data_IF_224054122073
#
_entry.id   IF_224054122073
#
_cell.length_a   1.000
_cell.length_b   1.000
_cell.length_c   1.000
_cell.angle_alpha   90.00
_cell.angle_beta   90.00
_cell.angle_gamma   90.00
#
_symmetry.space_group_name_H-M   'P 1'
#
loop_
_entity.id
_entity.type
_entity.pdbx_description
1 polymer ?
#
# COMPACT_ATOMS: atom_id res chain seq x y z
N UNK A 1 -9.04 20.99 -20.13
CA UNK A 1 -9.12 19.68 -20.02
C UNK A 1 -8.63 18.46 -20.48
N UNK A 2 -7.81 17.43 -19.41
CA UNK A 2 -6.60 16.55 -20.03
C UNK A 2 -6.89 15.53 -21.28
N UNK A 3 -6.48 15.46 -22.05
CA UNK A 3 -6.49 14.90 -23.55
C UNK A 3 -6.28 13.30 -23.13
N UNK A 4 -6.43 12.88 -22.22
CA UNK A 4 -5.83 11.57 -22.16
C UNK A 4 -7.46 10.47 -21.80
N UNK A 5 -7.38 9.78 -22.14
CA UNK A 5 -9.52 8.69 -21.61
C UNK A 5 -8.79 8.26 -20.67
N UNK A 6 -10.01 8.71 -19.63
CA UNK A 6 -10.13 7.74 -18.33
C UNK A 6 -11.14 6.69 -18.76
N UNK A 7 -10.73 5.48 -17.76
CA UNK A 7 -11.65 4.35 -17.80
C UNK A 7 -11.64 4.20 -16.78
N UNK A 8 -13.25 4.03 -16.00
CA UNK A 8 -13.55 3.41 -14.72
C UNK A 8 -13.66 1.41 -14.87
N UNK A 9 -12.65 1.42 -14.16
CA UNK A 9 -12.53 -0.02 -13.92
C UNK A 9 -13.37 -0.95 -13.74
N UNK A 10 -14.29 0.51 -12.23
CA UNK A 10 -15.44 -0.65 -11.58
C UNK A 10 -16.79 -0.93 -12.45
N UNK A 11 -17.27 -1.90 -12.93
CA UNK A 11 -18.47 -2.68 -14.00
C UNK A 11 -19.89 -1.86 -13.09
N UNK A 12 -20.58 -1.37 -13.59
CA UNK A 12 -22.20 -1.94 -13.11
C UNK A 12 -22.24 -2.95 -12.52
N UNK A 13 -21.91 -3.96 -13.65
CA UNK A 13 -22.52 -4.98 -13.58
C UNK A 13 -21.94 -5.71 -11.51
N UNK A 14 -22.98 -6.62 -11.09
CA UNK A 14 -22.33 -7.57 -9.74
C UNK A 14 -21.47 -8.45 -9.90
N UNK A 15 -20.43 -8.14 -11.08
CA UNK A 15 -19.84 -9.15 -10.53
C UNK A 15 -18.82 -9.16 -9.34
N UNK A 16 -18.87 -10.33 -8.83
CA UNK A 16 -17.82 -10.48 -7.78
C UNK A 16 -16.71 -10.72 -7.91
N UNK A 17 -15.75 -9.33 -7.24
CA UNK A 17 -14.61 -9.17 -7.26
C UNK A 17 -13.77 -10.11 -6.15
N UNK A 18 -12.70 -10.62 -6.73
CA UNK A 18 -11.84 -11.52 -5.55
C UNK A 18 -10.60 -10.94 -5.53
N UNK A 19 -10.16 -10.93 -4.22
CA UNK A 19 -8.69 -10.02 -3.60
C UNK A 19 -7.86 -11.04 -3.97
N UNK A 20 -6.44 -10.80 -4.06
CA UNK A 20 -5.17 -11.31 -4.40
C UNK A 20 -4.85 -12.27 -3.48
N UNK A 21 -5.51 -12.68 -1.92
CA UNK A 21 -5.69 -13.89 -1.28
C UNK A 21 -6.81 -14.61 -1.13
N UNK A 22 -7.37 -14.34 -1.70
CA UNK A 22 -8.75 -15.02 -1.99
C UNK A 22 -9.01 -16.49 -2.30
N UNK A 23 -7.78 -16.74 -2.81
CA UNK A 23 -7.20 -17.95 -3.49
C UNK A 23 -6.92 -18.82 -1.74
N UNK A 24 -5.55 -18.09 -1.54
CA UNK A 24 -4.72 -18.61 -0.74
C UNK A 24 -5.23 -18.52 0.96
N UNK A 25 -6.58 -17.54 1.20
CA UNK A 25 -7.36 -18.15 1.75
C UNK A 25 -7.81 -19.54 2.31
N UNK A 26 -8.36 -19.71 0.69
CA UNK A 26 -8.84 -20.93 0.58
C UNK A 26 -7.90 -22.08 0.53
N UNK A 27 -6.85 -22.34 0.10
CA UNK A 27 -6.22 -23.16 0.23
C UNK A 27 -5.11 -23.35 0.93
N UNK A 28 -4.23 -22.24 1.36
CA UNK A 28 -3.46 -22.34 2.01
C UNK A 28 -3.80 -22.12 4.14
N UNK A 29 -4.85 -21.75 3.80
CA UNK A 29 -5.36 -21.55 5.52
C UNK A 29 -5.46 -20.61 5.83
N UNK A 30 -5.65 -19.55 7.23
CA UNK A 30 -5.96 -18.86 7.81
C UNK A 30 -6.16 -18.77 8.68
N UNK A 31 -4.54 -18.94 9.92
CA UNK A 31 -4.50 -19.68 11.73
C UNK A 31 -5.34 -17.81 12.20
N UNK A 32 -6.72 -18.51 13.53
CA UNK A 32 -7.15 -17.24 13.06
C UNK A 32 -6.26 -16.50 14.98
N UNK A 33 -6.77 -14.83 14.37
CA UNK A 33 -5.86 -14.38 15.17
C UNK A 33 -6.36 -14.71 16.72
N UNK A 34 -5.37 -15.03 17.85
CA UNK A 34 -5.90 -15.36 19.66
C UNK A 34 -5.10 -14.67 20.03
N UNK A 35 -5.14 -14.39 22.02
CA UNK A 35 -4.75 -14.04 23.11
C UNK A 35 -3.18 -13.93 22.75
N UNK A 36 -2.75 -15.31 21.87
CA UNK A 36 -1.17 -15.64 22.43
C UNK A 36 -0.75 -15.11 20.80
N UNK A 37 -1.37 -14.18 19.78
CA UNK A 37 -0.83 -14.24 18.45
C UNK A 37 -0.19 -12.87 18.87
N UNK A 38 1.09 -12.99 18.47
CA UNK A 38 2.35 -11.59 19.17
C UNK A 38 2.31 -10.64 17.68
N UNK A 39 1.78 -11.63 16.80
CA UNK A 39 1.60 -10.70 15.31
C UNK A 39 0.70 -10.80 14.63
N UNK A 40 -0.37 -10.30 13.77
CA UNK A 40 -1.25 -10.23 13.24
C UNK A 40 -1.16 -9.90 11.92
N UNK A 41 -1.57 -10.84 10.63
CA UNK A 41 -1.36 -10.23 9.25
C UNK A 41 -2.99 -9.88 8.67
N UNK A 42 -3.15 -8.99 7.81
CA UNK A 42 -4.29 -8.83 7.60
C UNK A 42 -3.97 -8.15 5.71
N UNK A 43 -4.75 -8.57 5.24
CA UNK A 43 -5.00 -7.78 3.76
C UNK A 43 -5.78 -6.95 3.58
N UNK A 44 -5.50 -5.55 3.22
CA UNK A 44 -6.29 -4.23 3.22
C UNK A 44 -6.85 -4.06 1.97
N UNK A 45 -7.90 -5.61 1.63
CA UNK A 45 -8.41 -5.60 0.07
C UNK A 45 -8.64 -4.63 -0.72
N UNK A 46 -8.62 -4.69 -2.12
CA UNK A 46 -9.14 -4.03 -3.22
C UNK A 46 -9.38 -2.16 -2.62
N UNK A 47 -8.03 -1.73 -2.57
CA UNK A 47 -8.00 -1.06 -2.09
C UNK A 47 -8.08 0.28 -3.56
N UNK A 48 -8.11 1.53 -3.81
CA UNK A 48 -8.05 2.19 -4.53
C UNK A 48 -6.16 2.66 -4.72
N UNK A 49 -5.43 2.78 -5.35
CA UNK A 49 -3.84 3.01 -5.60
C UNK A 49 -3.67 3.19 -7.14
N UNK A 50 -3.26 4.67 -7.09
CA UNK A 50 -2.78 5.31 -8.31
C UNK A 50 -0.93 5.83 -8.05
N UNK A 51 -0.10 5.66 -9.49
CA UNK A 51 0.85 6.01 -9.64
C UNK A 51 0.96 7.53 -10.21
N UNK A 52 1.55 8.41 -9.57
CA UNK A 52 1.44 9.54 -10.04
C UNK A 52 3.05 10.04 -10.24
N UNK A 53 3.38 10.50 -11.56
CA UNK A 53 4.27 11.15 -11.81
C UNK A 53 4.33 12.62 -12.36
N UNK A 54 5.62 13.44 -12.06
CA UNK A 54 5.52 14.93 -12.58
C UNK A 54 6.24 15.56 -11.24
N UNK A 55 6.34 16.56 -12.12
CA UNK A 55 7.12 17.86 -11.21
C UNK A 55 6.21 18.12 -9.40
N UNK A 56 7.11 17.85 -8.78
CA UNK A 56 6.40 17.87 -7.15
C UNK A 56 5.67 18.80 -6.61
N UNK A 57 6.34 20.23 -7.18
CA UNK A 57 5.47 21.50 -6.64
C UNK A 57 3.96 21.54 -7.39
N UNK A 58 3.99 21.35 -8.38
CA UNK A 58 2.52 20.98 -9.57
C UNK A 58 1.81 19.99 -9.13
N UNK A 59 2.25 18.49 -8.36
CA UNK A 59 1.54 17.64 -7.87
C UNK A 59 1.29 17.90 -6.48
N UNK A 60 2.01 18.86 -5.46
CA UNK A 60 1.53 18.98 -4.53
C UNK A 60 0.17 19.77 -4.50
N UNK A 61 0.46 20.80 -5.10
CA UNK A 61 -0.84 21.98 -5.18
C UNK A 61 -2.07 20.96 -5.59
N UNK A 62 -1.98 19.80 -6.40
CA UNK A 62 -3.36 19.68 -6.65
C UNK A 62 -3.85 18.77 -5.85
N UNK A 63 -2.68 17.85 -5.34
CA UNK A 63 -3.04 16.49 -4.53
C UNK A 63 -3.36 16.96 -3.28
N UNK A 64 -3.25 18.43 -2.96
CA UNK A 64 -3.37 19.39 -1.62
C UNK A 64 -4.96 19.92 -1.73
N UNK A 65 -5.11 20.15 -2.70
CA UNK A 65 -6.64 20.54 -2.89
C UNK A 65 -7.63 19.39 -3.06
N UNK A 66 -7.33 18.62 -3.85
CA UNK A 66 -8.16 17.35 -4.28
C UNK A 66 -8.26 16.12 -3.28
N UNK A 67 -7.10 15.76 -2.57
CA UNK A 67 -7.25 14.73 -1.92
C UNK A 67 -7.00 15.30 -0.23
N UNK A 68 -6.80 16.91 0.33
CA UNK A 68 -6.64 17.38 1.38
C UNK A 68 -4.82 16.84 2.18
N UNK A 69 -4.53 16.00 1.23
CA UNK A 69 -2.92 15.63 1.70
C UNK A 69 -1.97 16.11 1.11
N UNK A 70 -1.08 16.70 1.49
CA UNK A 70 0.31 17.44 0.37
C UNK A 70 0.99 16.41 0.36
N UNK A 71 2.37 16.03 -1.09
CA UNK A 71 3.17 15.42 -0.99
C UNK A 71 4.04 14.82 -0.25
N UNK A 72 5.00 13.94 0.66
CA UNK A 72 5.99 13.69 1.27
C UNK A 72 7.02 14.67 0.79
N UNK A 73 7.65 15.98 2.06
CA UNK A 73 8.65 16.67 1.43
C UNK A 73 10.14 15.94 1.82
N UNK A 74 10.14 14.89 2.05
CA UNK A 74 11.48 14.42 2.88
C UNK A 74 11.69 12.66 1.69
N UNK A 75 13.27 12.31 1.72
CA UNK A 75 13.54 10.78 1.38
C UNK A 75 12.44 10.31 2.20
N UNK A 76 11.57 9.19 0.62
CA UNK A 76 11.44 7.77 1.31
C UNK A 76 9.79 8.23 2.57
N UNK A 77 9.40 9.47 1.98
CA UNK A 77 8.38 9.84 3.29
C UNK A 77 7.25 9.70 2.76
N UNK A 78 6.42 8.86 3.79
CA UNK A 78 4.96 8.26 4.10
C UNK A 78 4.04 9.87 4.85
N UNK A 79 2.80 10.07 4.19
CA UNK A 79 2.15 10.73 4.56
C UNK A 79 0.78 10.25 5.24
N UNK A 80 -0.25 10.18 5.39
CA UNK A 80 -1.75 9.81 5.82
C UNK A 80 -2.77 10.68 6.09
N UNK A 81 -3.71 10.31 5.61
CA UNK A 81 -4.91 11.71 6.70
C UNK A 81 -5.37 10.76 7.91
N UNK A 82 -5.63 11.66 8.92
CA UNK A 82 -5.98 11.54 9.85
C UNK A 82 -6.96 10.05 10.71
N UNK A 83 -6.93 9.74 9.66
CA UNK A 83 -7.69 8.30 9.34
C UNK A 83 -6.88 6.81 9.34
N UNK A 84 -5.98 7.57 8.57
CA UNK A 84 -5.00 6.15 8.04
C UNK A 84 -5.69 5.46 7.04
N UNK A 85 -6.81 6.08 6.23
CA UNK A 85 -7.75 5.55 5.03
C UNK A 85 -7.02 6.05 3.78
N UNK A 86 -6.27 7.15 3.93
CA UNK A 86 -5.67 7.80 2.53
C UNK A 86 -4.28 7.79 2.70
N UNK A 87 -3.39 7.57 2.28
CA UNK A 87 -1.82 7.99 2.25
C UNK A 87 -1.06 8.39 0.35
N UNK A 88 -0.25 8.73 1.11
CA UNK A 88 0.56 9.18 -0.09
C UNK A 88 2.05 9.03 0.24
N UNK A 89 3.15 7.57 -0.25
CA UNK A 89 4.37 7.10 -0.48
C UNK A 89 5.30 8.05 -1.73
N UNK A 90 6.28 8.44 -1.57
CA UNK A 90 7.35 8.95 -2.14
C UNK A 90 7.67 7.48 -2.46
N UNK A 91 8.41 7.64 -3.87
CA UNK A 91 8.97 6.26 -4.32
C UNK A 91 10.04 6.97 -5.31
N UNK A 92 10.19 8.18 -5.96
CA UNK A 92 11.65 8.56 -7.06
C UNK A 92 11.09 9.81 -6.87
N UNK A 93 11.84 11.02 -7.12
CA UNK A 93 11.95 12.35 -7.59
C UNK A 93 10.65 13.10 -7.74
N UNK A 94 10.37 12.01 -8.77
CA UNK A 94 8.92 12.86 -9.78
C UNK A 94 8.07 11.23 -9.86
N UNK A 95 8.00 10.71 -8.83
CA UNK A 95 6.96 9.06 -8.48
C UNK A 95 6.51 9.00 -7.39
N UNK A 96 4.69 9.34 -7.00
CA UNK A 96 4.37 8.99 -5.97
C UNK A 96 3.41 7.67 -6.17
N UNK A 97 3.29 6.75 -4.83
CA UNK A 97 2.16 6.06 -5.13
C UNK A 97 1.40 6.77 -3.92
N UNK A 98 -0.11 7.07 -4.49
CA UNK A 98 -1.57 7.03 -3.78
C UNK A 98 -2.43 6.28 -3.16
N UNK A 99 -2.69 5.77 -2.13
CA UNK A 99 -3.54 4.76 -2.11
C UNK A 99 -4.74 5.59 -1.41
N UNK A 100 -5.92 4.84 -1.85
CA UNK A 100 -7.26 5.14 -0.85
C UNK A 100 -8.44 3.91 -1.10
N UNK A 101 -9.38 4.54 -0.03
CA UNK A 101 -10.30 3.39 0.01
C UNK A 101 -10.99 3.30 -1.76
N UNK A 102 -11.19 1.78 -1.77
CA UNK A 102 -11.76 1.00 -2.92
C UNK A 102 -13.08 1.83 -3.74
N UNK A 103 -12.79 2.70 -4.91
CA UNK A 103 -13.97 2.97 -4.62
C UNK A 103 -13.79 4.72 -5.62
N UNK A 104 -12.61 4.93 -4.76
CA UNK A 104 -12.45 6.38 -4.75
C UNK A 104 -11.02 6.87 -6.09
N UNK A 105 -10.75 5.67 -6.28
CA UNK A 105 -9.66 5.67 -7.14
C UNK A 105 -10.00 6.22 -9.29
N UNK A 106 -11.24 6.05 -9.34
CA UNK A 106 -11.41 6.65 -10.62
C UNK A 106 -11.63 8.37 -10.65
N UNK A 107 -12.51 8.64 -9.38
CA UNK A 107 -13.11 10.04 -8.94
C UNK A 107 -12.11 10.91 -8.72
N UNK A 108 -10.72 9.96 -8.16
CA UNK A 108 -9.45 11.27 -7.74
C UNK A 108 -8.78 11.18 -9.08
N UNK A 109 -8.85 10.01 -10.00
CA UNK A 109 -7.59 10.26 -11.26
C UNK A 109 -8.30 11.87 -11.69
N UNK A 110 -9.58 11.50 -12.35
CA UNK A 110 -10.52 12.25 -13.01
C UNK A 110 -10.33 14.17 -12.58
N UNK A 111 -10.76 14.18 -11.18
CA UNK A 111 -10.22 15.46 -10.39
C UNK A 111 -9.09 15.88 -10.38
N UNK A 112 -7.60 14.79 -10.32
CA UNK A 112 -6.42 15.79 -10.16
C UNK A 112 -5.93 15.78 -11.94
N UNK A 113 -6.51 14.84 -12.88
CA UNK A 113 -6.38 15.60 -14.32
C UNK A 113 -6.98 17.19 -14.87
N UNK A 114 -8.03 17.17 -14.54
CA UNK A 114 -8.68 18.40 -14.46
C UNK A 114 -8.35 19.20 -13.76
N UNK A 115 -7.68 19.42 -12.35
CA UNK A 115 -6.94 20.02 -12.02
C UNK A 115 -5.54 20.65 -12.31
N UNK A 116 -5.03 19.48 -12.93
CA UNK A 116 -3.53 19.36 -13.92
C UNK A 116 -3.27 20.05 -14.98
N UNK A 117 -4.77 19.87 -15.50
CA UNK A 117 -4.87 21.06 -16.65
C UNK A 117 -3.58 20.11 -17.75
N UNK A 118 -3.07 21.05 -18.87
CA UNK A 118 -1.80 20.71 -19.52
C UNK A 118 -0.47 20.93 -19.21
N UNK A 119 -0.64 20.59 -17.63
CA UNK A 119 0.67 20.24 -17.13
C UNK A 119 1.39 18.94 -17.36
N UNK A 120 2.98 18.83 -17.64
CA UNK A 120 3.66 17.59 -17.71
C UNK A 120 3.42 16.56 -16.15
N UNK A 121 2.53 15.77 -16.60
CA UNK A 121 2.54 14.71 -15.21
C UNK A 121 1.92 13.27 -16.42
N UNK A 122 2.16 12.55 -15.49
CA UNK A 122 1.27 10.36 -15.81
C UNK A 122 0.89 10.65 -14.70
N UNK A 123 -0.37 10.13 -14.73
CA UNK A 123 -1.84 9.21 -13.16
C UNK A 123 -1.54 7.92 -14.02
N UNK A 124 -1.47 6.81 -13.43
CA UNK A 124 -1.62 5.35 -13.47
C UNK A 124 -2.45 4.80 -12.48
N UNK A 125 -3.31 3.90 -12.55
CA UNK A 125 -4.29 3.20 -11.99
C UNK A 125 -3.61 2.09 -11.83
N UNK A 126 -2.99 1.46 -10.85
CA UNK A 126 -2.08 0.43 -10.51
C UNK A 126 -3.49 -0.19 -9.29
N UNK A 127 -4.32 -0.29 -9.18
CA UNK A 127 -5.36 -0.78 -8.09
C UNK A 127 -5.59 -2.76 -8.13
N UNK A 128 -5.43 -2.87 -9.64
CA UNK A 128 -5.76 -4.14 -9.63
C UNK A 128 -4.31 -4.90 -9.53
N UNK A 129 -3.11 -3.90 -9.62
CA UNK A 129 -1.57 -5.01 -9.65
C UNK A 129 -0.86 -5.42 -9.00
N UNK A 130 -1.26 -4.27 -7.42
CA UNK A 130 -0.39 -4.70 -6.45
C UNK A 130 -1.88 -4.97 -5.07
N UNK A 131 -1.57 -5.12 -3.93
CA UNK A 131 -2.27 -5.48 -2.72
C UNK A 131 -1.44 -5.00 -1.58
N UNK A 132 -2.15 -4.98 -0.18
CA UNK A 132 -1.20 -4.21 0.91
C UNK A 132 -1.39 -5.16 1.78
N UNK A 133 -0.50 -5.47 2.15
CA UNK A 133 -0.74 -6.36 3.51
C UNK A 133 -0.19 -5.88 5.15
N UNK A 134 -0.83 -5.77 5.61
CA UNK A 134 -0.70 -4.82 7.29
C UNK A 134 0.04 -6.37 8.19
N UNK A 135 0.65 -5.81 8.75
CA UNK A 135 1.42 -6.36 10.10
C UNK A 135 1.09 -5.72 10.96
N UNK A 136 0.46 -6.24 12.40
CA UNK A 136 0.60 -5.67 13.77
C UNK A 136 1.29 -6.60 14.78
N UNK A 137 1.46 -5.52 15.50
CA UNK A 137 1.80 -6.54 16.90
C UNK A 137 3.34 -6.17 17.02
N UNK A 138 3.63 -6.56 18.34
CA UNK A 138 5.39 -6.62 18.81
C UNK A 138 5.81 -7.38 18.65
N UNK A 139 5.74 -8.54 17.76
CA UNK A 139 6.50 -9.35 17.13
C UNK A 139 7.05 -9.03 15.22
N UNK A 140 6.13 -7.77 14.85
CA UNK A 140 5.57 -7.55 13.68
C UNK A 140 7.24 -7.03 13.17
N UNK A 141 8.10 -5.70 13.81
CA UNK A 141 9.50 -6.15 13.31
C UNK A 141 10.15 -6.75 13.39
N UNK A 142 10.07 -7.85 14.69
CA UNK A 142 11.19 -8.80 14.20
C UNK A 142 10.92 -9.95 13.05
N UNK A 143 9.68 -10.18 12.94
CA UNK A 143 9.69 -11.14 11.62
C UNK A 143 10.08 -10.36 10.42
N UNK A 144 9.75 -9.11 10.07
CA UNK A 144 10.49 -8.32 8.91
C UNK A 144 11.84 -8.61 9.47
N UNK A 145 12.63 -8.66 10.10
CA UNK A 145 14.15 -8.90 10.31
C UNK A 145 14.92 -9.68 9.79
N UNK A 146 13.68 -11.26 9.38
CA UNK A 146 13.92 -12.28 8.68
C UNK A 146 14.22 -12.19 7.18
N UNK A 147 13.83 -11.19 6.64
CA UNK A 147 14.12 -11.19 5.34
C UNK A 147 14.42 -9.35 4.22
N UNK A 148 13.84 -8.88 5.43
CA UNK A 148 13.90 -7.35 4.92
C UNK A 148 15.49 -6.84 5.15
N UNK A 149 16.44 -6.24 4.02
CA UNK A 149 17.55 -5.75 3.64
C UNK A 149 17.61 -4.89 4.71
N UNK A 150 16.77 -4.10 4.59
CA UNK A 150 16.95 -2.20 4.83
C UNK A 150 16.44 -2.66 6.45
N UNK A 151 17.35 -1.83 7.30
CA UNK A 151 16.84 -1.60 8.56
C UNK A 151 16.18 -1.25 9.06
N UNK A 152 15.03 -1.69 9.71
CA UNK A 152 13.96 -1.81 10.09
C UNK A 152 14.10 -0.96 11.53
N UNK A 153 15.52 -0.94 12.44
CA UNK A 153 15.64 -0.32 13.43
C UNK A 153 14.44 1.03 13.78
N UNK A 154 13.72 1.17 14.49
CA UNK A 154 13.16 2.81 14.34
C UNK A 154 14.26 3.77 14.54
N UNK A 155 15.24 3.90 14.74
CA UNK A 155 15.90 5.45 14.60
C UNK A 155 16.22 5.87 12.41
N UNK A 156 16.14 4.09 12.16
CA UNK A 156 16.71 3.75 10.88
C UNK A 156 15.01 3.96 9.88
N UNK A 157 13.76 3.74 10.80
CA UNK A 157 12.56 3.48 10.02
C UNK A 157 11.27 3.85 10.91
N UNK A 158 11.89 5.34 10.98
CA UNK A 158 10.48 5.96 11.74
C UNK A 158 9.17 5.89 11.39
N UNK A 159 8.42 5.93 11.87
CA UNK A 159 6.76 6.53 11.85
C UNK A 159 6.92 7.55 10.43
N UNK A 160 5.80 6.74 9.47
CA UNK A 160 6.10 8.47 8.05
C UNK A 160 7.41 7.60 7.41
N UNK A 161 7.93 6.79 7.77
CA UNK A 161 8.83 5.84 6.41
C UNK A 161 8.23 5.36 5.66
N UNK A 162 8.55 4.77 4.18
CA UNK A 162 8.48 3.76 3.53
C UNK A 162 9.44 4.03 2.09
N UNK A 163 10.04 2.49 2.32
CA UNK A 163 10.82 2.11 1.28
C UNK A 163 10.50 1.14 0.70
N UNK A 164 10.57 1.10 -0.76
CA UNK A 164 10.86 -0.03 -1.50
C UNK A 164 12.45 -1.11 -1.51
N UNK A 165 11.77 -2.45 -1.16
CA UNK A 165 13.22 -2.91 -0.91
C UNK A 165 12.87 -4.41 -1.49
N UNK A 166 13.67 -5.54 -1.24
CA UNK A 166 13.60 -6.69 -1.16
C UNK A 166 13.06 -7.23 0.28
N UNK A 167 11.76 -8.05 0.20
CA UNK A 167 10.68 -8.98 0.51
C UNK A 167 11.19 -10.25 0.39
N UNK A 168 11.62 -11.84 0.52
CA UNK A 168 11.67 -12.81 0.46
C UNK A 168 11.96 -13.07 -0.79
N UNK A 169 13.01 -12.30 -1.37
CA UNK A 169 13.01 -12.72 -2.97
C UNK A 169 12.05 -12.10 -3.27
N UNK A 170 10.89 -11.67 -3.13
CA UNK A 170 10.23 -10.34 -4.18
C UNK A 170 10.77 -8.96 -4.06
N UNK A 171 10.20 -8.13 -4.34
CA UNK A 171 9.98 -6.38 -4.16
C UNK A 171 8.38 -6.17 -3.67
N UNK A 172 9.10 -5.62 -2.50
CA UNK A 172 7.93 -4.75 -1.50
C UNK A 172 8.31 -3.30 -1.23
N UNK A 173 7.10 -2.64 -1.37
CA UNK A 173 7.41 -1.45 0.10
C UNK A 173 7.06 -1.54 1.06
N UNK A 174 7.98 -1.69 1.77
CA UNK A 174 7.85 -1.96 3.34
C UNK A 174 7.42 0.04 3.93
N UNK A 175 6.44 -0.22 4.90
CA UNK A 175 5.62 1.30 5.46
C UNK A 175 5.63 1.32 6.39
N UNK A 176 5.79 1.87 7.29
CA UNK A 176 5.61 2.29 8.40
C UNK A 176 4.46 3.46 9.22
N UNK A 177 3.18 3.47 8.87
CA UNK A 177 2.63 4.17 9.18
C UNK A 177 1.77 4.75 10.37
N UNK A 178 2.67 3.33 11.71
CA UNK A 178 2.13 3.89 12.58
C UNK A 178 3.16 2.94 13.68
N UNK A 179 3.48 3.29 15.00
CA UNK A 179 4.31 2.94 15.92
C UNK A 179 4.30 0.76 15.82
N UNK A 180 2.76 0.60 15.68
CA UNK A 180 2.36 -0.83 15.89
C UNK A 180 1.96 -1.33 14.42
N UNK A 181 2.02 -0.63 13.52
CA UNK A 181 1.39 -1.47 12.43
C UNK A 181 2.63 -0.81 11.54
N UNK A 182 2.80 -1.82 10.40
CA UNK A 182 4.41 -2.04 9.18
C UNK A 182 2.94 -2.84 8.44
N UNK A 183 3.19 -2.11 7.26
CA UNK A 183 2.36 -2.39 5.56
C UNK A 183 3.42 -3.07 4.52
N UNK A 184 2.88 -3.73 3.85
CA UNK A 184 3.70 -4.14 2.75
C UNK A 184 2.76 -4.28 1.38
N UNK A 185 3.03 -3.48 0.35
CA UNK A 185 2.74 -3.21 -0.66
C UNK A 185 3.65 -4.21 -1.55
N UNK A 186 2.88 -5.30 -2.22
CA UNK A 186 3.11 -6.23 -3.20
C UNK A 186 2.56 -6.29 -4.15
N UNK A 187 3.24 -6.91 -5.13
CA UNK A 187 2.55 -7.07 -6.89
C UNK A 187 1.30 -8.20 -6.49
N UNK A 188 0.52 -8.56 -6.84
CA UNK A 188 -0.48 -9.25 -7.08
C UNK A 188 -0.04 -10.45 -7.12
N UNK A 189 0.82 -10.90 -8.23
CA UNK A 189 1.39 -11.94 -8.66
C UNK A 189 2.36 -12.55 -7.37
N UNK A 190 2.53 -12.08 -6.29
CA UNK A 190 3.72 -12.39 -5.60
C UNK A 190 2.81 -12.39 -4.09
N UNK A 191 1.51 -11.80 -4.05
CA UNK A 191 0.70 -12.02 -3.07
C UNK A 191 0.66 -13.42 -2.03
N UNK A 192 0.09 -14.33 -2.80
CA UNK A 192 0.06 -15.82 -2.29
C UNK A 192 1.71 -16.22 -1.72
N UNK A 193 3.03 -16.17 -2.15
CA UNK A 193 3.87 -16.06 -2.12
C UNK A 193 4.27 -15.46 -0.71
N UNK A 194 4.27 -14.41 -0.68
CA UNK A 194 4.31 -13.48 0.59
C UNK A 194 3.53 -13.59 1.43
N UNK A 195 2.55 -14.40 1.73
CA UNK A 195 1.36 -14.53 2.65
C UNK A 195 1.80 -15.82 2.92
N UNK A 196 2.14 -16.87 2.22
CA UNK A 196 2.71 -18.20 2.72
C UNK A 196 3.98 -17.82 3.59
N UNK A 197 4.84 -17.24 2.99
CA UNK A 197 6.28 -16.94 3.89
C UNK A 197 5.75 -16.42 5.04
N UNK A 198 4.91 -15.18 4.94
CA UNK A 198 4.88 -14.70 6.27
C UNK A 198 4.23 -15.56 7.12
N UNK A 199 3.31 -16.61 6.83
CA UNK A 199 2.55 -17.34 8.35
C UNK A 199 3.86 -18.69 8.36
N UNK A 200 4.47 -18.82 7.32
CA UNK A 200 5.69 -20.00 7.50
C UNK A 200 6.93 -19.31 9.13
N UNK A 201 7.31 -17.79 8.51
CA UNK A 201 8.29 -17.35 9.56
C UNK A 201 7.76 -16.49 10.94
N UNK A 202 6.35 -15.78 10.73
CA UNK A 202 5.49 -15.98 11.77
C UNK A 202 4.78 -16.96 12.60
N UNK A 203 5.17 -18.66 12.12
CA UNK A 203 4.50 -19.15 13.32
C UNK A 203 5.17 -19.14 14.96
N UNK A 204 6.58 -19.33 14.75
CA UNK A 204 7.18 -18.88 16.56
C UNK A 204 6.87 -17.74 16.84
N UNK A 205 5.75 -16.95 16.71
CA UNK A 205 4.66 -15.77 17.04
C UNK A 205 3.35 -15.80 17.25
N UNK A 206 3.20 -16.71 16.81
CA UNK A 206 1.42 -17.37 16.59
C UNK A 206 0.77 -16.38 15.78
N UNK A 207 1.46 -16.22 14.74
CA UNK A 207 0.91 -15.39 13.52
C UNK A 207 -0.41 -15.81 13.19
N UNK A 208 -1.25 -14.51 13.48
CA UNK A 208 -3.04 -14.57 13.32
C UNK A 208 -3.00 -13.87 12.12
N UNK A 209 -4.14 -14.28 11.03
CA UNK A 209 -4.80 -13.88 10.30
C UNK A 209 -6.27 -13.04 10.82
N UNK A 210 -6.40 -11.88 10.20
CA UNK A 210 -7.52 -11.02 10.45
C UNK A 210 -8.06 -10.76 9.13
N UNK A 211 -9.32 -11.41 8.50
CA UNK A 211 -10.19 -11.47 7.23
C UNK A 211 -11.11 -9.73 7.57
#
# INVERSE_FOLDING_TARGET
MSNAATFDTRTDSAIPVESPLAYSYRRSGAPAAGPESRVTLRERALLGQLVLRGGAIVLDEAVREVLGLGLPGEPQGLVQDERGERSIQWLSPDEWLVIVPGGEEFELETRLRERLGDAHYAISDVSGGQTLLELEGEAARELLMKTVIYDVHPSHFPVGRGVTTVFAKATAIVRRPSEERWELVVRRSFADYCYRWLLDAGEEYAIGVVR
#
